data_IF_732127613019
#
_entry.id   IF_732127613019
#
_cell.length_a   1.000
_cell.length_b   1.000
_cell.length_c   1.000
_cell.angle_alpha   90.00
_cell.angle_beta   90.00
_cell.angle_gamma   90.00
#
_symmetry.space_group_name_H-M   'P 1'
#
loop_
_entity.id
_entity.type
_entity.pdbx_description
1 polymer ?
#
# COMPACT_ATOMS: atom_id res chain seq x y z
N UNK A 1 10.04 -21.50 -13.91
CA UNK A 1 10.07 -20.79 -13.76
C UNK A 1 10.78 -19.91 -12.43
N UNK A 2 11.79 -19.28 -12.20
CA UNK A 2 11.97 -18.74 -10.83
C UNK A 2 11.92 -17.65 -10.15
N UNK A 3 10.76 -16.60 -10.84
CA UNK A 3 10.81 -15.50 -10.46
C UNK A 3 9.22 -15.26 -9.50
N UNK A 4 8.95 -14.48 -8.54
CA UNK A 4 8.28 -14.43 -7.70
C UNK A 4 6.76 -13.26 -9.11
N UNK A 5 5.49 -14.08 -8.35
CA UNK A 5 4.77 -13.21 -9.40
C UNK A 5 4.26 -12.13 -8.53
N UNK A 6 4.30 -10.50 -8.80
CA UNK A 6 4.26 -9.15 -8.60
C UNK A 6 2.87 -8.67 -9.04
N UNK A 7 2.59 -7.94 -8.43
CA UNK A 7 1.16 -7.15 -8.43
C UNK A 7 1.90 -5.91 -7.99
N UNK A 8 1.79 -4.61 -9.09
CA UNK A 8 1.32 -3.07 -8.74
C UNK A 8 0.61 -2.80 -8.07
N UNK A 9 0.56 -2.46 -6.47
CA UNK A 9 -1.10 -1.46 -6.38
C UNK A 9 -0.52 -0.26 -5.90
N UNK A 10 -1.13 0.88 -6.38
CA UNK A 10 -0.85 2.27 -6.16
C UNK A 10 -2.12 3.47 -5.93
N UNK A 11 -2.86 4.20 -5.38
CA UNK A 11 -3.65 5.08 -5.15
C UNK A 11 -2.98 5.52 -5.76
N UNK A 12 -4.11 7.02 -6.75
CA UNK A 12 -3.64 7.81 -7.22
C UNK A 12 -4.86 9.27 -7.30
N UNK A 13 -4.88 10.14 -7.54
CA UNK A 13 -5.07 11.02 -7.83
C UNK A 13 -6.31 11.02 -9.38
N UNK A 14 -7.01 11.31 -9.95
CA UNK A 14 -7.93 11.64 -11.01
C UNK A 14 -7.06 12.20 -12.03
N UNK A 15 -5.99 13.00 -11.46
CA UNK A 15 -4.94 13.47 -12.31
C UNK A 15 -3.35 12.85 -12.50
N UNK A 16 -3.63 11.72 -12.15
CA UNK A 16 -2.53 10.43 -11.99
C UNK A 16 -1.42 10.77 -11.32
N UNK A 17 -1.53 11.85 -10.06
CA UNK A 17 -0.71 12.13 -9.08
C UNK A 17 -0.64 11.02 -7.72
N UNK A 18 0.54 10.71 -6.70
CA UNK A 18 0.03 9.90 -5.82
C UNK A 18 0.86 10.43 -4.54
N UNK A 19 1.07 11.69 -4.60
CA UNK A 19 1.91 12.44 -3.92
C UNK A 19 1.34 14.00 -3.53
N UNK A 20 1.28 14.63 -2.87
CA UNK A 20 1.66 16.02 -2.70
C UNK A 20 2.96 16.64 -2.99
N UNK A 21 3.36 17.93 -3.50
CA UNK A 21 4.42 18.57 -3.58
C UNK A 21 4.99 18.65 -1.89
N UNK A 22 6.60 18.04 -1.86
CA UNK A 22 7.28 17.79 -0.24
C UNK A 22 6.76 16.72 0.36
N UNK A 23 6.14 15.61 -0.22
CA UNK A 23 6.19 14.88 0.90
C UNK A 23 5.16 14.64 1.70
N UNK A 24 4.10 15.49 1.60
CA UNK A 24 3.31 15.46 2.60
C UNK A 24 1.82 14.26 2.87
N UNK A 25 1.84 13.90 3.85
CA UNK A 25 0.16 12.89 3.70
C UNK A 25 -1.08 13.52 3.22
N UNK A 26 -1.31 12.61 2.20
CA UNK A 26 -2.41 13.00 1.67
C UNK A 26 -3.69 11.30 1.72
N UNK A 27 -4.63 11.97 1.81
CA UNK A 27 -5.62 10.94 1.71
C UNK A 27 -6.40 10.68 0.24
N UNK A 28 -6.05 9.28 -0.52
CA UNK A 28 -6.66 9.25 -1.81
C UNK A 28 -7.52 8.71 -1.97
N UNK A 29 -7.71 7.66 -1.06
CA UNK A 29 -8.37 6.21 -0.74
C UNK A 29 -9.22 5.96 0.09
N UNK A 30 -10.32 5.66 -0.52
CA UNK A 30 -11.73 5.39 0.55
C UNK A 30 -10.97 4.85 1.39
N UNK A 31 -11.98 4.26 3.04
CA UNK A 31 -12.15 3.31 3.59
C UNK A 31 -12.16 1.54 2.82
N UNK A 32 -12.95 1.90 1.96
CA UNK A 32 -13.27 0.39 1.44
C UNK A 32 -12.18 -0.14 0.31
N UNK A 33 -11.46 1.51 -0.12
CA UNK A 33 -10.18 0.85 -0.99
C UNK A 33 -8.85 0.58 -0.25
N UNK A 34 -9.12 0.83 1.48
CA UNK A 34 -7.81 0.49 2.57
C UNK A 34 -8.57 -1.18 3.10
N UNK A 35 -9.61 -1.62 2.83
CA UNK A 35 -9.78 -2.43 3.54
C UNK A 35 -9.33 -3.27 2.06
N UNK A 36 -9.51 -3.63 0.82
CA UNK A 36 -8.95 -3.92 -0.56
C UNK A 36 -7.72 -4.26 -0.28
N UNK A 37 -6.73 -2.76 0.05
CA UNK A 37 -5.42 -2.87 -0.49
C UNK A 37 -4.77 -3.86 1.30
N UNK A 38 -5.59 -3.90 2.34
CA UNK A 38 -4.82 -4.80 3.10
C UNK A 38 -5.39 -6.56 3.15
N UNK A 39 -6.69 -6.45 2.42
CA UNK A 39 -6.57 -8.11 2.04
C UNK A 39 -5.91 -8.60 1.18
N UNK A 40 -5.52 -7.43 -0.11
CA UNK A 40 -4.04 -7.73 -0.64
C UNK A 40 -2.87 -8.16 -0.19
N UNK A 41 -2.42 -7.31 0.43
CA UNK A 41 -1.19 -7.63 1.62
C UNK A 41 -1.25 -9.31 2.44
N UNK A 42 -2.41 -8.84 2.48
CA UNK A 42 -2.56 -10.26 3.47
C UNK A 42 -2.69 -11.64 2.66
N UNK A 43 -2.82 -11.78 1.29
CA UNK A 43 -2.41 -12.81 0.40
C UNK A 43 -1.22 -12.92 -0.33
N UNK A 44 -0.37 -11.87 -0.14
CA UNK A 44 1.04 -11.71 -0.44
C UNK A 44 1.87 -12.21 0.62
N UNK A 45 3.01 -13.19 -0.34
CA UNK A 45 4.25 -13.68 1.06
C UNK A 45 5.32 -12.27 1.20
N UNK A 46 5.19 -11.21 0.53
CA UNK A 46 5.69 -9.86 0.62
C UNK A 46 5.61 -8.51 0.39
N UNK A 47 5.87 -7.61 0.95
CA UNK A 47 5.60 -6.18 0.35
C UNK A 47 7.01 -5.31 -0.24
N UNK A 48 7.08 -4.78 -0.86
CA UNK A 48 7.92 -3.94 -1.27
C UNK A 48 8.15 -2.62 -1.51
N UNK A 49 8.80 -1.97 -1.01
CA UNK A 49 8.62 -0.29 -1.51
C UNK A 49 9.86 0.23 -1.60
N UNK A 50 9.97 1.46 -2.34
CA UNK A 50 11.56 1.85 -2.52
C UNK A 50 11.76 2.98 -1.23
N UNK A 51 13.52 3.06 -0.91
CA UNK A 51 13.73 3.93 0.23
C UNK A 51 12.65 5.23 0.35
N UNK A 52 12.64 5.90 -1.49
CA UNK A 52 12.00 7.77 -0.64
C UNK A 52 10.66 7.07 -0.16
N UNK A 53 10.13 6.04 -0.18
CA UNK A 53 8.77 6.08 0.44
C UNK A 53 8.83 5.84 1.98
N UNK A 54 9.54 5.15 2.50
CA UNK A 54 10.06 5.01 3.73
C UNK A 54 10.48 6.31 4.35
N UNK A 55 11.26 6.92 3.76
CA UNK A 55 11.89 8.21 4.17
C UNK A 55 10.96 9.61 3.94
N UNK A 56 9.70 9.05 3.31
CA UNK A 56 8.40 10.28 3.23
C UNK A 56 7.42 9.98 4.41
N UNK A 57 7.14 8.54 4.44
CA UNK A 57 5.95 8.17 5.06
C UNK A 57 5.90 7.38 6.10
N UNK A 58 7.07 7.34 6.53
CA UNK A 58 7.49 6.19 7.88
C UNK A 58 6.57 4.76 8.01
N UNK A 59 6.04 4.34 6.47
CA UNK A 59 5.23 2.91 6.53
C UNK A 59 5.49 2.03 7.71
N UNK A 60 4.97 1.27 8.57
CA UNK A 60 4.74 0.46 8.92
C UNK A 60 4.86 -1.21 8.24
N UNK A 61 3.94 -0.96 7.08
CA UNK A 61 3.76 -1.90 5.98
C UNK A 61 2.83 -3.30 6.51
N UNK A 62 2.13 -2.99 8.08
CA UNK A 62 1.61 -4.25 8.03
C UNK A 62 0.18 -4.69 7.46
N UNK A 63 -0.33 -5.46 7.65
CA UNK A 63 -1.76 -5.89 7.78
C UNK A 63 -2.11 -5.50 8.89
N UNK A 64 -3.07 -4.73 8.92
CA UNK A 64 -4.10 -4.58 9.87
C UNK A 64 -5.56 -5.37 10.13
N UNK A 65 -5.39 -6.60 11.06
CA UNK A 65 -6.17 -7.10 11.28
C UNK A 65 -7.87 -6.17 11.31
N UNK A 66 -8.16 -5.56 11.58
CA UNK A 66 -9.50 -4.35 11.80
C UNK A 66 -10.09 -4.72 10.03
N UNK A 67 -8.73 -5.09 9.43
CA UNK A 67 -9.44 -5.40 7.32
C UNK A 67 -9.77 -7.04 7.12
N UNK A 68 -9.44 -7.66 8.04
CA UNK A 68 -8.80 -8.98 7.89
C UNK A 68 -9.24 -10.35 8.38
N UNK A 69 -9.73 -9.64 9.95
CA UNK A 69 -9.89 -10.65 11.13
C UNK A 69 -8.86 -11.51 11.86
N UNK A 70 -7.97 -11.98 10.97
CA UNK A 70 -6.86 -12.45 11.48
C UNK A 70 -5.81 -12.37 10.32
N UNK A 71 -4.80 -11.64 10.67
CA UNK A 71 -3.94 -11.12 10.05
C UNK A 71 -3.09 -12.92 9.84
N UNK A 72 -2.50 -13.24 8.56
CA UNK A 72 -1.11 -13.97 7.87
C UNK A 72 -0.02 -13.87 8.56
#
# INVERSE_FOLDING_TARGET
MKRPYVIINCASSIDGKIALVGKKPLKISSEEDMARVHKLRNECDAILVGIGTILADDPKLTVKEKYVGIAK
#
